data_IF_309205280408
#
_entry.id   IF_309205280408
#
_cell.length_a   1.000
_cell.length_b   1.000
_cell.length_c   1.000
_cell.angle_alpha   90.00
_cell.angle_beta   90.00
_cell.angle_gamma   90.00
#
_symmetry.space_group_name_H-M   'P 1'
#
loop_
_entity.id
_entity.type
_entity.pdbx_description
1 polymer ?
#
# COMPACT_ATOMS: atom_id res chain seq x y z
N UNK A 1 -10.39 -22.98 -2.66
CA UNK A 1 -10.33 -22.22 -1.72
C UNK A 1 -10.43 -23.41 -0.54
N UNK A 2 -9.65 -23.64 0.26
CA UNK A 2 -9.96 -24.64 1.85
C UNK A 2 -9.81 -23.53 2.55
N UNK A 3 -11.33 -23.58 3.39
CA UNK A 3 -11.63 -23.06 4.57
C UNK A 3 -10.91 -23.59 5.53
N UNK A 4 -10.15 -23.68 6.41
CA UNK A 4 -9.43 -24.24 7.59
C UNK A 4 -10.23 -23.69 9.44
N UNK A 5 -11.26 -24.69 9.06
CA UNK A 5 -11.84 -24.39 10.65
C UNK A 5 -10.84 -24.77 11.56
N UNK A 6 -10.82 -23.94 12.48
CA UNK A 6 -10.25 -23.92 13.69
C UNK A 6 -11.28 -23.97 14.38
N UNK A 7 -12.18 -25.15 15.24
CA UNK A 7 -12.39 -24.69 16.15
C UNK A 7 -11.84 -24.75 17.87
N UNK A 8 -12.22 -23.73 18.36
CA UNK A 8 -11.55 -23.60 19.47
C UNK A 8 -13.24 -23.66 20.58
N UNK A 9 -12.38 -24.50 21.68
CA UNK A 9 -13.37 -25.02 22.85
C UNK A 9 -12.84 -24.46 24.08
N UNK A 10 -13.61 -23.78 24.66
CA UNK A 10 -13.51 -23.44 26.50
C UNK A 10 -12.70 -22.03 26.30
N UNK A 11 -12.80 -21.34 25.62
CA UNK A 11 -11.57 -20.38 25.53
C UNK A 11 -12.40 -19.33 24.75
N UNK A 12 -13.23 -18.71 25.44
CA UNK A 12 -13.77 -17.26 24.70
C UNK A 12 -12.61 -16.27 24.28
N UNK A 13 -11.66 -16.27 25.10
CA UNK A 13 -10.66 -14.93 24.83
C UNK A 13 -9.60 -15.36 23.15
N UNK A 14 -9.65 -16.68 23.53
CA UNK A 14 -8.78 -17.36 21.82
C UNK A 14 -9.77 -17.41 20.50
N UNK A 15 -11.19 -17.75 21.05
CA UNK A 15 -12.12 -17.64 19.79
C UNK A 15 -12.53 -15.70 19.08
N UNK A 16 -12.77 -14.88 20.35
CA UNK A 16 -12.18 -13.15 19.88
C UNK A 16 -10.69 -12.78 19.20
N UNK A 17 -10.05 -13.99 19.64
CA UNK A 17 -8.54 -13.51 19.24
C UNK A 17 -8.10 -13.77 17.74
N UNK A 18 -9.13 -14.84 17.05
CA UNK A 18 -9.20 -15.39 15.66
C UNK A 18 -9.83 -14.39 15.11
N UNK A 19 -11.24 -14.08 15.30
CA UNK A 19 -11.96 -13.24 14.96
C UNK A 19 -11.45 -12.50 14.05
N UNK A 20 -10.66 -11.17 15.54
CA UNK A 20 -9.71 -10.55 14.78
C UNK A 20 -8.69 -10.54 14.04
N UNK A 21 -8.17 -11.58 13.85
CA UNK A 21 -7.43 -11.96 12.81
C UNK A 21 -7.79 -11.91 11.64
N UNK A 22 -8.96 -12.87 11.77
CA UNK A 22 -10.00 -12.96 10.11
C UNK A 22 -10.19 -11.35 9.90
N UNK A 23 -10.98 -10.78 10.56
CA UNK A 23 -11.13 -9.60 10.03
C UNK A 23 -10.21 -8.31 9.50
N UNK A 24 -9.15 -8.55 10.42
CA UNK A 24 -7.69 -7.96 10.14
C UNK A 24 -7.56 -8.72 8.79
N UNK A 25 -7.27 -9.72 8.86
CA UNK A 25 -6.56 -10.13 6.97
C UNK A 25 -7.72 -10.13 6.05
N UNK A 26 -8.96 -10.18 6.27
CA UNK A 26 -9.81 -9.90 5.39
C UNK A 26 -9.85 -8.68 4.90
N UNK A 27 -9.25 -7.30 5.97
CA UNK A 27 -9.43 -5.85 5.78
C UNK A 27 -7.92 -6.04 4.66
N UNK A 28 -6.59 -6.34 4.96
CA UNK A 28 -5.87 -6.22 4.23
C UNK A 28 -5.91 -6.94 3.04
N UNK A 29 -6.96 -8.07 2.63
CA UNK A 29 -7.40 -8.81 1.35
C UNK A 29 -8.08 -7.35 0.12
N UNK A 30 -9.25 -6.81 1.15
CA UNK A 30 -9.95 -5.82 0.36
C UNK A 30 -9.16 -4.40 0.26
N UNK A 31 -8.29 -4.08 1.20
CA UNK A 31 -7.59 -3.13 0.90
C UNK A 31 -6.79 -2.55 -0.49
N UNK A 32 -7.37 -2.17 -1.43
CA UNK A 32 -6.41 -1.35 -2.82
C UNK A 32 -6.08 -0.14 -2.42
N UNK A 33 -5.07 -0.24 -2.37
CA UNK A 33 -3.95 1.54 -2.12
C UNK A 33 -3.13 1.48 -3.60
N UNK A 34 -3.10 2.86 -4.69
CA UNK A 34 -2.54 3.20 -5.54
C UNK A 34 -1.44 4.16 -5.31
N UNK A 35 -0.57 4.11 -5.47
CA UNK A 35 0.78 4.74 -5.30
C UNK A 35 1.09 4.79 -7.03
N UNK A 36 1.17 5.90 -7.30
CA UNK A 36 1.56 6.45 -8.38
C UNK A 36 1.90 7.64 -8.73
N UNK A 37 1.97 8.60 -10.70
CA UNK A 37 2.77 9.96 -10.51
C UNK A 37 1.80 9.80 -11.66
N UNK A 38 0.75 10.81 -11.80
CA UNK A 38 -0.34 11.28 -12.69
C UNK A 38 0.47 12.56 -13.71
N UNK A 39 1.36 12.67 -13.77
CA UNK A 39 2.61 13.49 -15.17
C UNK A 39 2.52 12.12 -15.79
N UNK A 40 2.20 12.79 -17.09
CA UNK A 40 1.53 12.17 -18.34
C UNK A 40 3.62 11.62 -18.63
N UNK A 41 4.86 12.21 -18.69
CA UNK A 41 5.90 11.83 -18.92
C UNK A 41 6.96 10.70 -17.54
N UNK A 42 5.98 10.89 -16.54
CA UNK A 42 6.40 10.01 -15.18
C UNK A 42 6.92 8.68 -15.43
N UNK A 43 6.22 7.90 -16.54
CA UNK A 43 6.70 6.79 -16.59
C UNK A 43 8.49 6.56 -17.56
N UNK A 44 8.22 7.54 -18.48
CA UNK A 44 9.68 7.51 -19.46
C UNK A 44 10.67 8.11 -18.26
N UNK A 45 10.38 8.72 -17.36
CA UNK A 45 11.32 9.10 -16.08
C UNK A 45 11.96 7.58 -15.90
N UNK A 46 10.91 6.73 -14.69
CA UNK A 46 11.17 5.76 -14.06
C UNK A 46 11.81 5.14 -14.80
N UNK A 47 11.49 4.35 -16.47
CA UNK A 47 11.47 3.11 -17.18
C UNK A 47 13.01 3.85 -18.30
N UNK A 48 13.30 5.04 -18.51
CA UNK A 48 13.89 5.66 -19.45
C UNK A 48 13.47 5.62 -21.08
N UNK A 49 14.16 5.73 -21.61
CA UNK A 49 14.28 6.08 -23.45
C UNK A 49 15.14 5.82 -24.13
N UNK A 50 15.30 6.15 -25.15
CA UNK A 50 16.12 5.65 -26.45
C UNK A 50 17.04 6.82 -25.98
N UNK A 51 17.10 8.21 -25.27
CA UNK A 51 17.38 9.13 -25.24
C UNK A 51 17.89 9.72 -23.84
N UNK A 52 17.39 9.05 -23.15
CA UNK A 52 17.59 9.52 -21.84
C UNK A 52 17.69 7.58 -20.92
N UNK A 53 18.30 7.62 -19.76
CA UNK A 53 18.68 7.04 -18.74
C UNK A 53 17.56 6.59 -17.90
N UNK A 54 17.39 5.92 -17.23
CA UNK A 54 16.33 5.24 -16.49
C UNK A 54 16.22 6.24 -15.00
N UNK A 55 16.14 6.72 -14.40
CA UNK A 55 15.72 7.77 -13.33
C UNK A 55 14.58 6.84 -11.98
N UNK A 56 14.79 5.95 -11.68
CA UNK A 56 13.78 5.41 -10.97
C UNK A 56 13.36 5.75 -9.76
N UNK A 57 12.14 6.36 -9.41
CA UNK A 57 11.89 7.00 -8.09
C UNK A 57 11.16 6.00 -7.10
N UNK A 58 10.26 4.93 -8.03
CA UNK A 58 9.16 4.70 -7.01
C UNK A 58 9.31 3.35 -6.80
N UNK A 59 10.61 2.54 -7.61
CA UNK A 59 11.02 0.92 -7.56
C UNK A 59 11.87 0.95 -6.40
N UNK A 60 12.91 1.98 -6.17
CA UNK A 60 13.79 2.23 -4.76
C UNK A 60 13.39 2.06 -4.05
N UNK A 61 11.85 3.45 -3.78
CA UNK A 61 11.05 4.03 -3.03
C UNK A 61 10.39 2.32 -2.22
N UNK A 62 9.75 1.60 -2.94
CA UNK A 62 9.17 0.21 -2.57
C UNK A 62 9.90 -0.36 -1.70
N UNK A 63 11.31 -0.80 -2.51
CA UNK A 63 12.42 -1.17 -1.77
C UNK A 63 12.31 -1.17 -0.41
N UNK A 64 12.79 0.32 0.00
CA UNK A 64 13.27 0.76 1.22
C UNK A 64 12.08 0.83 2.10
N UNK A 65 10.77 0.91 1.51
CA UNK A 65 9.25 0.58 2.23
C UNK A 65 9.00 -0.94 3.07
N UNK A 66 9.53 -1.98 1.86
CA UNK A 66 8.76 -3.49 1.93
C UNK A 66 9.33 -3.56 3.73
N UNK A 67 10.25 -3.73 4.06
CA UNK A 67 10.34 -3.75 6.07
C UNK A 67 9.59 -3.47 6.55
N UNK A 68 8.93 -2.25 6.80
CA UNK A 68 8.17 -1.33 7.41
C UNK A 68 6.70 -2.06 6.76
N UNK A 69 6.69 -2.17 5.77
CA UNK A 69 5.24 -2.90 5.21
C UNK A 69 5.06 -3.78 6.05
N UNK A 70 5.93 -4.90 6.07
CA UNK A 70 5.61 -6.40 6.73
C UNK A 70 5.26 -6.15 8.45
N UNK A 71 6.44 -4.93 8.76
CA UNK A 71 6.25 -4.78 10.25
C UNK A 71 4.90 -4.46 10.68
N UNK A 72 4.75 -3.38 9.63
CA UNK A 72 3.55 -2.74 10.34
C UNK A 72 2.16 -3.51 10.01
N UNK A 73 2.08 -4.62 9.03
CA UNK A 73 0.96 -5.63 8.78
C UNK A 73 0.71 -6.50 9.96
N UNK A 74 1.92 -6.74 10.38
CA UNK A 74 2.17 -7.86 11.43
C UNK A 74 1.83 -7.50 12.95
N UNK A 75 1.87 -6.18 12.84
CA UNK A 75 1.50 -5.18 14.51
C UNK A 75 0.01 -5.11 14.17
N UNK A 76 -0.77 -5.01 12.95
CA UNK A 76 -2.08 -4.78 12.65
C UNK A 76 -3.03 -5.86 12.93
N UNK A 77 -2.34 -6.98 12.13
CA UNK A 77 -3.61 -7.62 11.91
C UNK A 77 -4.26 -8.43 13.06
N UNK A 78 -3.46 -8.59 14.13
CA UNK A 78 -4.69 -8.90 15.70
C UNK A 78 -5.19 -7.97 15.87
N UNK A 79 -5.06 -6.83 16.01
CA UNK A 79 -6.09 -6.00 16.09
C UNK A 79 -7.40 -5.53 15.48
N UNK A 80 -7.30 -5.80 14.34
CA UNK A 80 -8.54 -6.04 13.33
C UNK A 80 -8.38 -5.28 12.06
N UNK A 81 -9.85 -4.83 11.42
CA UNK A 81 -9.80 -4.35 9.94
C UNK A 81 -9.29 -2.97 10.08
N UNK A 82 -9.50 -1.54 11.49
CA UNK A 82 -9.34 -0.39 11.45
C UNK A 82 -7.79 0.06 11.14
N UNK A 83 -6.72 -1.14 11.63
CA UNK A 83 -5.33 -0.74 11.90
C UNK A 83 -4.83 -1.00 10.76
N UNK A 84 -5.32 -2.40 10.13
CA UNK A 84 -5.16 -2.83 9.04
C UNK A 84 -5.09 -1.55 7.97
N UNK A 85 -5.85 -0.96 7.34
CA UNK A 85 -6.46 0.09 7.10
C UNK A 85 -5.64 1.57 7.02
N UNK A 86 -5.35 1.73 8.29
CA UNK A 86 -4.21 2.55 9.00
C UNK A 86 -2.97 2.58 8.69
N UNK A 87 -2.56 1.15 8.81
CA UNK A 87 -1.32 0.78 8.40
C UNK A 87 -0.86 0.81 6.81
N UNK A 88 -1.89 0.34 6.34
CA UNK A 88 -1.54 0.26 5.08
C UNK A 88 -1.55 1.81 4.48
N UNK A 89 -2.45 2.50 4.76
CA UNK A 89 -2.65 3.98 4.60
C UNK A 89 -0.88 4.72 4.54
N UNK A 90 -0.29 4.37 5.90
CA UNK A 90 1.06 5.22 6.32
C UNK A 90 2.03 4.70 5.30
N UNK A 91 1.87 3.26 5.41
CA UNK A 91 2.95 2.95 4.07
C UNK A 91 2.98 3.34 2.77
N UNK A 92 1.59 3.81 2.41
CA UNK A 92 1.65 4.28 1.07
C UNK A 92 1.97 5.46 0.90
N UNK A 93 1.80 6.50 2.14
CA UNK A 93 2.85 7.48 2.41
C UNK A 93 3.95 7.90 2.52
N UNK A 94 4.65 6.59 3.25
CA UNK A 94 5.76 6.45 3.06
C UNK A 94 6.71 6.66 2.29
N UNK A 95 5.90 5.25 1.52
CA UNK A 95 5.99 5.35 -0.45
C UNK A 95 6.02 6.68 -0.98
N UNK A 96 5.00 7.19 -0.83
CA UNK A 96 5.28 8.69 -1.65
C UNK A 96 6.24 9.54 -1.44
N UNK A 97 6.66 9.79 -0.07
CA UNK A 97 7.38 10.45 0.37
C UNK A 97 8.44 9.82 0.07
N UNK A 98 8.78 8.78 0.31
CA UNK A 98 10.25 7.88 -0.60
C UNK A 98 10.78 8.20 -2.16
N UNK A 99 9.49 8.03 -2.32
CA UNK A 99 9.60 8.75 -3.98
C UNK A 99 10.21 10.44 -4.68
N UNK A 100 9.31 10.83 -3.75
CA UNK A 100 9.65 12.39 -3.66
C UNK A 100 10.96 12.85 -3.16
N UNK A 101 11.83 12.28 -2.62
CA UNK A 101 13.37 12.60 -2.21
C UNK A 101 14.36 11.92 -3.57
N UNK A 102 13.33 11.19 -4.58
CA UNK A 102 14.32 10.92 -5.39
C UNK A 102 14.07 10.59 -6.82
N UNK A 103 12.42 11.81 -6.91
CA UNK A 103 12.56 12.66 -7.71
C UNK A 103 13.42 13.83 -8.68
N UNK A 104 13.90 13.64 -9.33
CA UNK A 104 15.25 14.85 -9.94
C UNK A 104 14.27 15.81 -9.76
N UNK A 105 15.17 16.77 -9.30
CA UNK A 105 14.62 18.34 -8.70
C UNK A 105 14.11 19.07 -9.84
N UNK A 106 15.09 18.46 -11.54
CA UNK A 106 14.98 19.34 -12.28
C UNK A 106 13.04 19.14 -12.93
N UNK A 107 12.33 18.23 -12.13
CA UNK A 107 10.99 17.64 -12.89
C UNK A 107 10.05 17.93 -11.56
N UNK A 108 10.19 19.53 -11.40
CA UNK A 108 9.41 19.80 -9.77
C UNK A 108 7.58 19.17 -10.12
N UNK A 109 7.13 19.37 -11.89
CA UNK A 109 6.33 19.12 -11.65
C UNK A 109 5.72 17.64 -11.99
N UNK A 110 6.87 16.11 -12.11
CA UNK A 110 6.77 15.20 -11.50
C UNK A 110 6.60 14.96 -9.95
N UNK A 111 7.25 15.33 -9.29
CA UNK A 111 7.34 15.70 -7.09
C UNK A 111 5.80 15.54 -7.44
N UNK A 112 5.43 16.88 -7.19
CA UNK A 112 3.61 17.59 -7.00
C UNK A 112 2.65 16.44 -7.54
N UNK A 113 2.67 15.21 -8.75
CA UNK A 113 2.05 14.72 -9.47
C UNK A 113 2.18 13.06 -8.88
N UNK A 114 3.08 12.67 -7.86
CA UNK A 114 2.78 11.55 -6.95
C UNK A 114 1.55 11.71 -6.06
N UNK A 115 0.81 10.70 -6.12
CA UNK A 115 -0.37 10.52 -5.18
C UNK A 115 -0.56 9.20 -4.67
N UNK A 116 -1.31 8.98 -3.81
CA UNK A 116 -2.05 7.93 -3.15
C UNK A 116 -3.35 8.51 -3.62
N UNK A 117 -4.21 7.05 -3.78
CA UNK A 117 -5.51 6.71 -3.58
C UNK A 117 -5.90 5.82 -2.86
N UNK A 118 -7.30 5.69 -2.49
CA UNK A 118 -7.65 3.94 -1.51
C UNK A 118 -8.57 4.06 -2.93
N UNK A 119 -8.50 2.41 -3.09
CA UNK A 119 -9.54 2.06 -4.38
C UNK A 119 -10.82 1.57 -3.27
N UNK A 120 -11.23 1.68 -2.27
CA UNK A 120 -12.00 1.12 -1.53
C UNK A 120 -13.30 1.95 -1.74
N UNK A 121 -14.66 2.19 -2.46
CA UNK A 121 -15.73 2.35 -2.14
C UNK A 121 -16.52 3.54 -3.84
N UNK A 122 -16.58 3.13 -4.88
CA UNK A 122 -17.90 3.58 -5.43
C UNK A 122 -17.07 4.08 -6.96
N UNK A 123 -16.74 2.96 -7.53
CA UNK A 123 -16.45 3.73 -9.25
C UNK A 123 -17.60 3.64 -9.59
N UNK A 124 -18.55 4.62 -9.47
CA UNK A 124 -19.99 5.39 -10.51
C UNK A 124 -19.41 5.82 -11.62
N UNK A 125 -19.54 5.15 -12.96
CA UNK A 125 -19.93 5.75 -14.46
C UNK A 125 -18.91 6.74 -14.22
N UNK A 126 -17.99 7.49 -14.80
CA UNK A 126 -17.76 8.51 -15.81
C UNK A 126 -18.44 7.99 -17.41
N UNK A 127 -19.69 8.32 -17.85
CA UNK A 127 -19.99 8.47 -18.71
C UNK A 127 -19.49 9.23 -19.91
#
# INVERSE_FOLDING_TARGET
>A
MVATTITVTGLPEARSALTRLQDGAEAAGRTSLRVGASAKYARFVEEGTRRMRAQPYLRPALVEVEGTLRARLVAALPRGAQPVTAALLGVANTLKAAAEKRVPVRTGSLRSSLYVSTGGGGSGRRA
#
